data_IF_834728214403
#
_entry.id   IF_834728214403
#
_cell.length_a   1.000
_cell.length_b   1.000
_cell.length_c   1.000
_cell.angle_alpha   90.00
_cell.angle_beta   90.00
_cell.angle_gamma   90.00
#
_symmetry.space_group_name_H-M   'P 1'
#
loop_
_entity.id
_entity.type
_entity.pdbx_description
1 polymer ?
#
# COMPACT_ATOMS: atom_id res chain seq x y z
N UNK A 1 9.36 21.85 4.00
CA UNK A 1 8.92 20.70 4.41
C UNK A 1 8.02 19.81 3.95
N UNK A 2 8.30 18.48 4.26
CA UNK A 2 7.44 17.53 3.58
C UNK A 2 6.57 17.17 4.57
N UNK A 3 4.96 17.44 5.00
CA UNK A 3 4.75 16.90 5.81
C UNK A 3 4.46 15.57 6.17
N UNK A 4 4.40 15.02 7.35
CA UNK A 4 4.14 12.99 7.40
C UNK A 4 3.04 12.86 6.67
N UNK A 5 3.13 11.73 5.86
CA UNK A 5 1.82 11.42 5.34
C UNK A 5 0.22 10.98 5.76
N UNK A 6 -0.73 11.62 5.68
CA UNK A 6 -1.65 11.70 6.15
C UNK A 6 -2.17 9.98 6.17
N UNK A 7 -2.38 9.56 7.37
CA UNK A 7 -2.80 8.27 7.64
C UNK A 7 -4.35 7.61 7.06
N UNK A 8 -4.64 7.06 5.81
CA UNK A 8 -5.95 7.23 5.27
C UNK A 8 -6.58 6.42 6.21
N UNK A 9 -7.54 6.53 6.69
CA UNK A 9 -8.51 5.80 7.54
C UNK A 9 -9.79 5.08 6.81
N UNK A 10 -9.67 4.42 6.12
CA UNK A 10 -10.62 3.74 5.26
C UNK A 10 -10.95 2.23 6.04
N UNK A 11 -11.97 1.81 6.54
CA UNK A 11 -11.95 -0.23 6.33
C UNK A 11 -12.58 -0.36 5.39
N UNK A 12 -12.99 0.00 4.64
CA UNK A 12 -13.60 -0.42 3.21
C UNK A 12 -12.46 -0.69 1.88
N UNK A 13 -11.04 0.14 2.19
CA UNK A 13 -10.11 0.11 1.62
C UNK A 13 -9.05 -1.17 1.59
N UNK A 14 -8.50 -1.49 1.09
CA UNK A 14 -7.46 -2.65 1.32
C UNK A 14 -6.05 -1.74 1.68
N UNK A 15 -4.81 -2.62 2.16
CA UNK A 15 -3.95 -2.09 2.06
C UNK A 15 -2.96 -1.33 1.15
N UNK A 16 -3.08 -2.05 0.00
CA UNK A 16 -3.04 -1.32 -1.62
C UNK A 16 -3.80 0.52 -1.79
N UNK A 17 -4.58 0.01 -1.90
CA UNK A 17 -5.57 1.02 -1.81
C UNK A 17 -5.36 2.08 -1.15
N UNK A 18 -5.11 1.85 0.53
CA UNK A 18 -4.58 2.97 1.34
C UNK A 18 -3.48 3.92 1.19
N UNK A 19 -2.82 2.69 0.53
CA UNK A 19 -1.16 2.90 0.20
C UNK A 19 -0.74 3.94 -1.03
N UNK A 20 -1.50 3.75 -1.89
CA UNK A 20 -1.70 4.07 -3.27
C UNK A 20 -2.48 5.77 -3.04
N UNK A 21 -3.84 5.36 -2.17
CA UNK A 21 -4.07 6.64 -1.92
C UNK A 21 -3.46 7.84 -1.44
N UNK A 22 -2.48 7.28 -0.08
CA UNK A 22 -2.11 8.10 0.67
C UNK A 22 -0.63 9.05 -0.61
N UNK A 23 -0.50 8.05 -1.22
CA UNK A 23 1.01 8.62 -2.62
C UNK A 23 -0.01 9.93 -3.60
N UNK A 24 -0.73 9.16 -3.52
CA UNK A 24 -1.46 10.18 -4.82
C UNK A 24 -1.99 11.60 -4.27
N UNK A 25 -2.94 11.11 -2.79
CA UNK A 25 -3.04 12.91 -1.81
C UNK A 25 -1.95 13.67 -1.63
N UNK A 26 -0.45 13.29 -1.76
CA UNK A 26 0.70 13.62 -1.59
C UNK A 26 1.29 14.46 -2.85
N UNK A 27 0.87 14.25 -4.27
CA UNK A 27 0.90 14.93 -5.65
C UNK A 27 -0.22 15.69 -5.44
N UNK A 28 -1.15 15.72 -4.76
CA UNK A 28 -2.85 16.57 -4.82
C UNK A 28 -3.65 15.92 -5.80
N UNK A 29 -3.88 14.91 -5.77
CA UNK A 29 -5.12 13.92 -6.08
C UNK A 29 -5.71 13.51 -4.91
N UNK A 30 -7.11 14.04 -5.03
CA UNK A 30 -7.98 13.26 -4.01
C UNK A 30 -8.39 12.38 -4.49
N UNK A 31 -9.02 11.60 -3.15
CA UNK A 31 -9.41 9.86 -3.45
C UNK A 31 -10.25 9.80 -4.54
N UNK A 32 -11.52 10.86 -4.16
CA UNK A 32 -12.62 10.35 -4.81
C UNK A 32 -12.46 10.69 -6.34
N UNK A 33 -11.63 11.32 -6.81
CA UNK A 33 -11.27 12.07 -8.22
C UNK A 33 -10.36 10.24 -9.12
N UNK A 34 -9.63 9.41 -7.72
CA UNK A 34 -8.68 8.52 -8.07
C UNK A 34 -9.97 6.99 -8.40
N UNK A 35 -10.66 6.69 -7.48
CA UNK A 35 -11.43 5.57 -7.54
C UNK A 35 -12.70 5.54 -8.37
N UNK A 36 -12.86 5.08 -9.38
CA UNK A 36 -14.02 5.02 -10.31
C UNK A 36 -14.78 3.40 -10.40
N UNK A 37 -15.21 3.00 -8.95
CA UNK A 37 -15.97 1.67 -8.63
C UNK A 37 -17.08 1.85 -7.45
N UNK A 38 -17.57 1.71 -7.49
CA UNK A 38 -18.40 1.32 -6.29
C UNK A 38 -19.01 -0.42 -6.57
N UNK A 39 -19.21 -1.11 -5.65
CA UNK A 39 -18.89 -2.65 -5.92
C UNK A 39 -17.90 -3.52 -5.48
N UNK A 40 -18.67 -4.78 -5.23
CA UNK A 40 -17.43 -5.92 -4.87
C UNK A 40 -17.16 -6.87 -5.97
N UNK A 41 -16.48 -7.04 -6.29
CA UNK A 41 -16.11 -8.55 -7.12
C UNK A 41 -16.27 -9.91 -6.52
N UNK A 42 -16.50 -10.48 -6.98
CA UNK A 42 -16.91 -11.66 -6.12
C UNK A 42 -16.70 -13.42 -7.04
N UNK A 43 -15.80 -14.03 -6.67
CA UNK A 43 -15.23 -15.22 -7.41
C UNK A 43 -15.71 -15.79 -6.80
N UNK A 44 -16.41 -17.13 -6.75
CA UNK A 44 -16.59 -18.73 -6.39
C UNK A 44 -15.71 -19.85 -6.55
N UNK A 45 -14.89 -19.76 -5.99
CA UNK A 45 -13.83 -21.28 -6.16
C UNK A 45 -14.46 -22.55 -4.97
N UNK A 46 -15.85 -22.60 -5.13
CA UNK A 46 -16.55 -24.06 -4.87
C UNK A 46 -16.13 -24.57 -3.26
N UNK A 47 -15.32 -25.65 -3.30
CA UNK A 47 -15.40 -26.01 -1.61
C UNK A 47 -14.14 -25.26 -1.06
N UNK A 48 -13.42 -24.72 -1.99
CA UNK A 48 -12.54 -23.32 -1.24
C UNK A 48 -12.58 -22.35 -0.67
N UNK A 49 -13.82 -21.77 -0.64
CA UNK A 49 -14.56 -20.88 -0.44
C UNK A 49 -14.86 -19.88 -1.66
N UNK A 50 -14.86 -18.36 -1.15
CA UNK A 50 -15.20 -17.30 -2.32
C UNK A 50 -14.52 -16.08 -1.88
N UNK A 51 -13.66 -15.56 -3.21
CA UNK A 51 -12.76 -14.44 -3.25
C UNK A 51 -13.88 -13.15 -3.44
N UNK A 52 -13.93 -12.73 -2.38
CA UNK A 52 -14.52 -10.71 -2.31
C UNK A 52 -13.16 -9.75 -2.23
N UNK A 53 -13.01 -9.24 -3.96
CA UNK A 53 -12.10 -7.97 -3.70
C UNK A 53 -13.39 -7.22 -4.06
N UNK A 54 -12.49 -6.13 -3.03
CA UNK A 54 -13.37 -4.56 -3.30
C UNK A 54 -12.91 -3.80 -4.90
N UNK A 55 -12.27 -4.76 -5.60
CA UNK A 55 -12.15 -4.38 -6.88
C UNK A 55 -12.37 -4.91 -8.40
N UNK A 56 -13.34 -4.73 -8.95
CA UNK A 56 -13.92 -5.23 -10.20
C UNK A 56 -13.27 -5.23 -11.43
N UNK A 57 -12.01 -4.24 -11.45
CA UNK A 57 -11.52 -3.95 -12.59
C UNK A 57 -9.77 -3.84 -12.30
N UNK A 58 -9.18 -4.20 -13.31
CA UNK A 58 -7.59 -3.56 -12.90
C UNK A 58 -7.59 -2.55 -12.52
N UNK A 59 -6.48 -2.13 -11.61
CA UNK A 59 -6.02 -1.10 -10.88
C UNK A 59 -5.68 0.33 -12.07
N UNK A 60 -5.11 0.08 -13.43
CA UNK A 60 -5.02 1.00 -14.72
C UNK A 60 -7.02 1.36 -14.86
N UNK A 61 -7.09 0.48 -14.59
CA UNK A 61 -8.66 0.63 -15.16
C UNK A 61 -10.00 1.65 -13.64
N UNK A 62 -9.23 1.35 -12.71
CA UNK A 62 -9.63 1.88 -11.56
C UNK A 62 -9.56 3.52 -11.13
N UNK A 63 -8.25 3.79 -12.14
CA UNK A 63 -7.69 5.35 -11.26
C UNK A 63 -7.92 6.25 -13.20
N UNK A 64 -8.60 7.07 -12.31
CA UNK A 64 -8.74 8.29 -13.89
C UNK A 64 -7.86 9.51 -13.84
N UNK A 65 -6.85 9.55 -12.95
CA UNK A 65 -5.96 10.99 -12.79
C UNK A 65 -4.80 10.73 -12.53
N UNK A 66 -4.52 9.24 -12.21
CA UNK A 66 -2.84 9.17 -11.80
C UNK A 66 -2.32 7.79 -13.43
N UNK A 67 -0.93 8.24 -13.29
CA UNK A 67 -0.15 7.11 -13.48
C UNK A 67 0.68 5.82 -12.34
N UNK A 68 0.83 4.67 -12.12
CA UNK A 68 1.48 4.06 -11.03
C UNK A 68 2.54 3.37 -12.32
N UNK A 69 4.09 3.69 -11.65
CA UNK A 69 4.59 2.40 -12.14
C UNK A 69 4.83 1.23 -10.64
N UNK A 70 4.95 0.32 -11.27
CA UNK A 70 5.21 -0.84 -10.56
C UNK A 70 6.76 -1.16 -10.86
N UNK A 71 7.45 -1.59 -9.82
CA UNK A 71 8.69 -2.33 -10.36
C UNK A 71 8.66 -3.58 -9.61
N UNK A 72 9.23 -4.76 -10.26
CA UNK A 72 9.37 -5.77 -10.08
C UNK A 72 11.54 -5.81 -9.84
N UNK A 73 11.92 -6.51 -8.80
CA UNK A 73 13.40 -7.05 -8.24
C UNK A 73 13.36 -8.14 -7.67
N UNK A 74 14.43 -8.89 -8.45
CA UNK A 74 14.89 -10.08 -8.20
C UNK A 74 15.75 -10.67 -7.08
N UNK A 75 15.99 -9.28 -6.29
CA UNK A 75 16.82 -9.05 -4.93
C UNK A 75 16.85 -7.96 -4.07
N UNK A 76 16.61 -8.02 -3.24
CA UNK A 76 16.37 -6.94 -1.83
C UNK A 76 16.70 -5.78 -1.50
N UNK A 77 18.44 -6.28 -2.42
CA UNK A 77 19.46 -5.02 -2.37
C UNK A 77 19.49 -4.00 -3.71
N UNK A 78 18.75 -4.49 -4.80
CA UNK A 78 18.30 -3.75 -6.28
C UNK A 78 17.07 -3.01 -5.35
N UNK A 79 15.85 -3.61 -5.06
CA UNK A 79 14.82 -2.87 -4.36
C UNK A 79 15.20 -1.60 -3.33
N UNK A 80 16.02 -2.04 -2.29
CA UNK A 80 16.56 -1.13 -1.55
C UNK A 80 17.17 0.41 -2.03
N UNK A 81 18.31 -0.02 -3.03
CA UNK A 81 18.80 1.04 -3.98
C UNK A 81 17.82 2.04 -4.84
N UNK A 82 16.85 1.51 -5.48
CA UNK A 82 15.38 1.89 -5.66
C UNK A 82 14.74 3.15 -4.77
N UNK A 83 14.47 2.66 -3.85
CA UNK A 83 13.98 3.03 -2.35
C UNK A 83 15.01 3.88 -1.88
N UNK A 84 16.03 4.00 -1.55
CA UNK A 84 16.88 5.38 -1.25
C UNK A 84 16.91 6.21 -2.26
N UNK A 85 17.29 5.84 -3.86
CA UNK A 85 17.38 7.10 -4.61
C UNK A 85 15.87 7.79 -4.47
N UNK A 86 14.61 7.31 -4.38
CA UNK A 86 12.71 8.23 -4.44
C UNK A 86 13.37 8.76 -3.09
N UNK A 87 13.41 8.10 -2.17
CA UNK A 87 13.76 8.65 -0.69
C UNK A 87 14.10 10.14 -1.03
N UNK A 88 15.52 10.02 -1.40
CA UNK A 88 16.53 10.88 -1.45
C UNK A 88 15.87 12.14 -2.43
N UNK A 89 15.54 12.03 -3.84
CA UNK A 89 14.30 13.17 -3.99
C UNK A 89 12.94 13.59 -3.16
N UNK A 90 12.97 12.94 -2.49
CA UNK A 90 11.71 13.16 -0.90
C UNK A 90 10.57 13.08 -1.84
N UNK A 91 10.81 11.77 -2.67
CA UNK A 91 9.28 11.06 -2.94
C UNK A 91 9.25 9.71 -2.05
N UNK A 92 7.88 9.81 -1.24
CA UNK A 92 7.36 8.21 -0.64
C UNK A 92 7.20 7.65 -1.28
N UNK A 93 6.92 6.21 -1.25
CA UNK A 93 6.94 5.30 -2.10
C UNK A 93 6.33 3.80 -1.14
N UNK A 94 5.37 3.45 -2.14
CA UNK A 94 4.52 1.60 -1.26
C UNK A 94 5.71 0.70 -1.61
N UNK A 95 5.68 -0.43 -0.54
CA UNK A 95 6.80 -1.70 -0.96
C UNK A 95 5.56 -2.75 -0.61
N UNK A 96 5.50 -3.79 -1.16
CA UNK A 96 5.27 -4.99 -1.44
C UNK A 96 5.82 -5.72 0.18
N UNK A 97 5.64 -6.45 0.77
CA UNK A 97 6.15 -6.90 2.42
C UNK A 97 5.78 -8.14 2.63
N UNK A 98 6.13 -9.79 3.24
CA UNK A 98 5.70 -10.89 3.46
C UNK A 98 5.09 -10.07 5.34
N UNK A 99 3.36 -10.24 5.26
CA UNK A 99 3.14 -9.74 6.73
C UNK A 99 3.13 -10.98 7.76
N UNK A 100 4.03 -12.13 7.31
CA UNK A 100 4.79 -13.13 8.08
C UNK A 100 6.00 -12.55 8.95
N UNK A 101 6.68 -11.26 8.60
CA UNK A 101 7.58 -10.89 9.22
C UNK A 101 7.23 -9.35 9.86
N UNK A 102 6.06 -8.99 10.34
CA UNK A 102 5.66 -7.34 10.43
C UNK A 102 5.28 -8.05 11.76
N UNK A 103 5.72 -7.88 12.94
CA UNK A 103 5.62 -7.82 14.16
C UNK A 103 4.36 -7.04 14.94
N UNK A 104 4.24 -6.07 14.34
CA UNK A 104 2.58 -5.37 14.50
C UNK A 104 1.39 -5.94 13.96
N UNK A 105 1.51 -6.92 13.01
CA UNK A 105 0.11 -7.67 11.97
C UNK A 105 0.29 -8.82 12.74
N UNK A 106 -1.24 -8.70 12.45
CA UNK A 106 -2.27 -10.11 13.10
C UNK A 106 -1.34 -11.57 12.26
N UNK A 107 -0.78 -11.33 10.82
CA UNK A 107 -0.51 -12.34 10.33
C UNK A 107 1.76 -12.93 11.41
N UNK A 108 2.11 -11.96 12.12
CA UNK A 108 3.35 -12.39 12.46
C UNK A 108 3.69 -13.84 13.08
N UNK A 109 4.58 -14.39 12.37
CA UNK A 109 4.71 -15.63 12.27
C UNK A 109 3.64 -16.96 12.50
N UNK A 110 2.57 -16.28 11.68
CA UNK A 110 1.37 -17.28 11.36
C UNK A 110 0.88 -17.72 10.27
N UNK A 111 0.72 -16.54 9.15
CA UNK A 111 0.86 -17.13 7.48
C UNK A 111 1.33 -16.23 6.86
N UNK A 112 1.66 -16.38 5.64
CA UNK A 112 2.21 -15.57 4.72
C UNK A 112 1.07 -14.99 3.46
N UNK A 113 1.47 -13.65 3.49
CA UNK A 113 0.38 -12.96 2.44
C UNK A 113 1.03 -11.75 2.84
N UNK A 114 0.48 -11.30 1.74
CA UNK A 114 1.56 -10.05 1.03
C UNK A 114 0.87 -8.52 1.68
N UNK A 115 1.33 -7.83 1.45
CA UNK A 115 0.66 -6.50 2.43
C UNK A 115 1.66 -5.49 2.13
N UNK A 116 1.03 -4.11 1.93
CA UNK A 116 1.53 -2.77 1.08
C UNK A 116 2.09 -1.87 2.61
N UNK A 117 3.53 -1.48 2.54
CA UNK A 117 3.36 -0.50 3.36
C UNK A 117 3.80 0.69 3.13
N UNK A 118 3.74 2.00 3.25
CA UNK A 118 4.45 2.98 2.61
C UNK A 118 5.96 3.25 3.26
N UNK A 119 6.66 3.72 2.45
CA UNK A 119 7.83 4.29 3.40
C UNK A 119 8.22 5.70 2.99
N UNK A 120 8.14 6.46 3.91
CA UNK A 120 7.74 8.01 3.63
C UNK A 120 9.06 8.88 3.56
N UNK A 121 9.98 8.37 4.43
CA UNK A 121 11.39 9.15 4.62
C UNK A 121 12.33 8.25 5.38
N UNK A 122 13.98 8.12 5.11
CA UNK A 122 14.99 8.07 5.70
C UNK A 122 15.56 8.74 6.72
N UNK A 123 16.20 8.63 7.77
CA UNK A 123 17.67 9.47 8.61
C UNK A 123 18.08 8.55 8.65
N UNK A 124 19.71 8.63 8.07
CA UNK A 124 20.67 7.84 8.16
C UNK A 124 20.50 6.11 7.99
N UNK A 125 20.43 5.44 9.01
CA UNK A 125 19.94 4.04 8.67
C UNK A 125 18.92 3.75 8.84
N UNK A 126 17.78 4.79 9.67
CA UNK A 126 16.13 4.98 10.03
C UNK A 126 15.40 5.25 9.02
N UNK A 127 14.20 3.75 8.59
CA UNK A 127 13.29 4.19 7.81
C UNK A 127 12.04 4.70 8.65
N UNK A 128 11.67 5.22 7.90
CA UNK A 128 10.24 6.16 8.49
C UNK A 128 8.57 5.21 7.41
N UNK A 129 8.21 4.12 7.99
CA UNK A 129 7.38 3.49 7.23
C UNK A 129 6.02 3.69 7.64
N UNK A 130 4.94 3.97 7.16
CA UNK A 130 3.37 3.93 7.22
C UNK A 130 2.84 3.35 6.78
N UNK A 131 2.20 2.01 8.01
CA UNK A 131 1.04 0.93 7.79
C UNK A 131 0.15 1.51 8.40
N UNK A 132 -0.92 2.03 6.76
CA UNK A 132 -2.11 2.16 6.85
C UNK A 132 -3.03 1.35 7.21
N UNK A 133 -2.89 0.12 6.86
CA UNK A 133 -3.93 -1.25 7.43
C UNK A 133 -4.40 -1.30 8.86
N UNK A 134 -2.69 -1.28 9.50
CA UNK A 134 -2.96 -1.37 10.82
C UNK A 134 -2.73 -0.19 11.62
N UNK A 135 -3.60 0.24 12.19
CA UNK A 135 -4.01 0.87 13.16
C UNK A 135 -4.55 0.60 14.41
N UNK A 136 -3.35 0.68 15.40
CA UNK A 136 -3.18 0.42 16.39
C UNK A 136 -4.30 1.65 17.19
N UNK A 137 -4.87 0.32 17.37
CA UNK A 137 -6.14 0.85 18.47
C UNK A 137 -5.94 1.09 20.02
N UNK A 138 -5.33 1.68 20.13
CA UNK A 138 -4.59 2.22 21.95
C UNK A 138 -5.80 1.83 22.48
N UNK A 139 -6.63 1.25 23.34
CA UNK A 139 -7.54 1.20 24.24
C UNK A 139 -6.86 2.23 25.33
#
# INVERSE_FOLDING_TARGET
MINPPRIIKDNSLSCFQLAITSLAEQQGVHMDDMWYQAGFYFEDHGDKGFFMDSRYKPIEDQILNCYFVEYEFQNVEECMNQVNDYLEQGRSLAVTVDNYELKHSNGFHIYHHEHLLEINKRNGDTYFVTDHFFIIKVK
#
